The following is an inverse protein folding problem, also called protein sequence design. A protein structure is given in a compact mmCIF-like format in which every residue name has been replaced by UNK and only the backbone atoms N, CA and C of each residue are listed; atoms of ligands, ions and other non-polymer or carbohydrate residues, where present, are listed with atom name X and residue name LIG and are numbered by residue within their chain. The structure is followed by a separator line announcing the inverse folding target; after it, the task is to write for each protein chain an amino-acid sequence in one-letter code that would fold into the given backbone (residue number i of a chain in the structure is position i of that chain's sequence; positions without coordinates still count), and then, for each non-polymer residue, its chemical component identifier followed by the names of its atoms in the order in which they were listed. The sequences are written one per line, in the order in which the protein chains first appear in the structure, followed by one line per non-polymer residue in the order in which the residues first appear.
data_IF_399898902925
#
_entry.id   IF_399898902925
#
_cell.length_a   1.000
_cell.length_b   1.000
_cell.length_c   1.000
_cell.angle_alpha   90.00
_cell.angle_beta   90.00
_cell.angle_gamma   90.00
#
_symmetry.space_group_name_H-M   'P 1'
#
loop_
_entity.id
_entity.type
_entity.pdbx_description
1 polymer ?
#
# COMPACT_ATOMS: atom_id res chain seq x y z
N UNK A 1 8.83 -5.21 -7.40
CA UNK A 1 8.93 -3.29 -6.75
C UNK A 1 6.97 -3.62 -6.79
N UNK A 2 6.31 -3.02 -5.54
CA UNK A 2 4.86 -2.88 -5.47
C UNK A 2 4.85 -1.39 -5.51
N UNK A 3 4.12 -1.33 -6.89
CA UNK A 3 3.50 0.32 -7.81
C UNK A 3 2.33 0.62 -6.94
N UNK A 4 2.46 1.96 -5.88
CA UNK A 4 1.35 2.41 -5.43
C UNK A 4 0.73 3.43 -5.79
N UNK A 5 -0.82 3.88 -6.17
CA UNK A 5 -1.23 4.37 -6.50
C UNK A 5 -2.11 5.80 -5.67
N UNK A 6 -1.18 5.79 -4.98
CA UNK A 6 -1.95 6.52 -3.09
C UNK A 6 -1.57 7.99 -4.31
N UNK A 7 -0.57 8.60 -4.57
CA UNK A 7 -0.39 9.77 -5.26
C UNK A 7 -1.78 10.85 -6.08
N UNK A 8 -1.82 12.06 -5.39
CA UNK A 8 -3.00 13.32 -5.98
C UNK A 8 -2.39 13.83 -6.85
N UNK A 9 -2.78 13.95 -7.88
CA UNK A 9 -2.86 15.09 -8.88
C UNK A 9 -4.21 15.89 -8.62
N UNK A 10 -3.89 17.48 -9.02
CA UNK A 10 -4.59 18.27 -9.31
C UNK A 10 -5.99 17.84 -9.94
N UNK A 11 -7.14 17.83 -9.43
CA UNK A 11 -8.29 17.60 -9.86
C UNK A 11 -8.59 15.83 -9.44
N UNK A 12 -7.62 15.22 -8.78
CA UNK A 12 -7.95 13.83 -8.64
C UNK A 12 -8.32 14.13 -6.74
N UNK A 13 -9.34 12.69 -6.94
CA UNK A 13 -9.54 12.40 -5.82
C UNK A 13 -8.69 12.19 -4.52
N UNK A 14 -9.12 12.64 -3.37
CA UNK A 14 -7.84 12.40 -2.22
C UNK A 14 -8.25 10.87 -1.66
N UNK A 15 -7.64 9.82 -2.55
CA UNK A 15 -8.23 8.60 -1.78
C UNK A 15 -7.10 8.31 -0.47
N UNK A 16 -6.25 8.54 -0.32
CA UNK A 16 -5.50 8.64 0.80
C UNK A 16 -6.09 8.97 2.21
N UNK A 17 -6.30 10.23 2.22
CA UNK A 17 -6.57 10.99 3.36
C UNK A 17 -7.99 10.33 4.58
N UNK A 18 -8.77 9.55 3.68
CA UNK A 18 -9.82 8.66 4.03
C UNK A 18 -9.49 7.61 5.11
N UNK A 19 -8.47 6.87 4.85
CA UNK A 19 -7.76 5.31 5.33
C UNK A 19 -6.26 5.83 5.01
N UNK A 20 -5.69 6.85 5.82
CA UNK A 20 -4.57 6.81 5.88
C UNK A 20 -4.12 6.76 7.11
N UNK A 21 -5.19 6.24 8.33
CA UNK A 21 -4.54 6.03 9.46
C UNK A 21 -4.95 4.04 9.62
N UNK A 22 -5.53 3.58 8.12
CA UNK A 22 -5.67 2.07 8.55
C UNK A 22 -4.46 1.29 7.97
N UNK A 23 -4.19 -0.38 8.79
CA UNK A 23 -3.44 -1.09 8.04
C UNK A 23 -3.11 -1.07 6.97
N UNK A 24 -1.42 -1.05 6.62
CA UNK A 24 -0.96 -1.26 5.34
C UNK A 24 -0.53 -2.56 5.48
N UNK A 25 -1.96 -3.43 4.61
CA UNK A 25 -0.88 -5.14 3.94
C UNK A 25 -0.69 -4.91 2.91
N UNK A 26 0.21 -5.67 2.65
CA UNK A 26 1.10 -6.34 1.36
C UNK A 26 0.21 -8.18 0.91
N UNK A 27 -0.44 -8.65 0.38
CA UNK A 27 -1.12 -9.67 0.28
C UNK A 27 -0.43 -9.79 -1.20
N UNK A 28 -0.34 -11.52 -1.35
CA UNK A 28 -0.43 -12.52 -2.33
C UNK A 28 -1.42 -11.83 -3.38
N UNK A 29 -1.18 -12.66 -4.93
CA UNK A 29 -1.50 -12.54 -5.51
C UNK A 29 -3.23 -13.34 -5.56
N UNK A 30 -3.26 -14.29 -4.76
CA UNK A 30 -4.26 -14.78 -4.35
C UNK A 30 -4.94 -14.46 -2.85
N UNK A 31 -4.63 -13.26 -2.26
CA UNK A 31 -5.55 -12.47 -1.64
C UNK A 31 -4.73 -12.99 -0.58
N UNK A 32 -3.80 -14.01 0.00
CA UNK A 32 -3.43 -13.99 1.35
C UNK A 32 -2.21 -12.85 1.98
N UNK A 33 -2.50 -12.40 3.03
CA UNK A 33 -1.74 -11.68 3.95
C UNK A 33 -0.60 -12.24 3.99
N UNK A 34 0.78 -11.50 3.58
CA UNK A 34 2.17 -11.59 3.63
C UNK A 34 2.29 -10.57 4.99
N UNK A 35 2.48 -9.65 4.79
CA UNK A 35 2.41 -8.59 5.73
C UNK A 35 1.42 -7.65 6.09
N UNK A 36 1.31 -7.15 7.34
CA UNK A 36 0.57 -6.25 7.95
C UNK A 36 1.34 -5.19 8.75
N UNK A 37 1.49 -3.82 8.74
CA UNK A 37 1.85 -2.88 8.78
C UNK A 37 0.86 -1.87 9.98
N UNK A 38 0.96 -1.35 11.11
CA UNK A 38 0.15 -0.40 11.00
C UNK A 38 0.39 1.03 10.88
N UNK A 39 -0.18 1.83 10.88
CA UNK A 39 -0.59 2.74 10.79
C UNK A 39 0.67 3.87 11.56
N UNK A 40 1.22 5.02 10.92
CA UNK A 40 1.87 5.82 11.76
C UNK A 40 0.75 7.19 12.64
N UNK A 41 0.74 7.84 13.94
CA UNK A 41 0.15 8.15 14.31
C UNK A 41 0.09 9.38 13.85
N UNK A 42 0.61 10.25 12.97
CA UNK A 42 0.40 11.12 11.96
C UNK A 42 -0.35 10.06 10.46
N UNK A 43 -0.46 9.15 10.50
CA UNK A 43 -1.10 8.70 9.63
C UNK A 43 -0.31 8.68 8.02
N UNK A 44 -0.56 7.72 7.01
CA UNK A 44 0.41 7.36 6.08
C UNK A 44 0.49 8.55 4.97
N UNK A 45 1.53 8.64 4.56
CA UNK A 45 1.90 9.47 3.56
C UNK A 45 1.91 8.42 2.23
N UNK A 46 2.12 8.83 1.32
CA UNK A 46 2.79 8.06 -0.41
C UNK A 46 4.08 7.79 -0.20
N UNK A 47 4.58 8.69 0.02
CA UNK A 47 6.15 8.20 0.26
C UNK A 47 6.72 6.92 1.82
N UNK A 48 6.12 7.09 2.77
CA UNK A 48 5.82 6.15 3.41
C UNK A 48 5.55 4.79 3.28
N UNK A 49 3.99 5.03 2.81
CA UNK A 49 4.23 3.72 1.99
C UNK A 49 4.92 3.15 1.01
N UNK A 50 5.51 3.92 -0.11
CA UNK A 50 6.56 2.95 -0.97
C UNK A 50 7.57 2.40 -0.11
N UNK A 51 8.13 3.58 0.85
CA UNK A 51 9.25 3.01 1.49
C UNK A 51 9.31 1.41 2.48
N UNK A 52 8.25 1.64 2.74
CA UNK A 52 7.42 0.27 3.26
C UNK A 52 7.43 -0.81 2.72
N UNK A 53 7.32 -0.44 1.17
CA UNK A 53 6.51 -1.49 0.21
C UNK A 53 7.87 -2.20 -0.14
N UNK A 54 9.17 -1.12 -0.35
CA UNK A 54 10.11 -1.51 -0.92
C UNK A 54 11.27 -2.22 0.50
N UNK A 55 10.59 -2.18 1.55
CA UNK A 55 11.48 -2.72 2.77
C UNK A 55 10.88 -3.96 2.77
N UNK A 56 9.69 -4.79 2.21
CA UNK A 56 8.85 -5.86 2.32
C UNK A 56 9.25 -6.48 0.71
N UNK A 57 9.70 -6.10 -0.22
CA UNK A 57 10.07 -6.52 -1.69
C UNK A 57 10.64 -7.96 -1.63
N UNK A 58 11.31 -8.56 -0.76
CA UNK A 58 11.51 -10.05 -0.70
C UNK A 58 10.74 -10.58 -0.13
N UNK A 59 9.64 -10.28 0.49
CA UNK A 59 8.63 -11.14 0.51
C UNK A 59 7.61 -11.56 -0.78
N UNK A 60 7.28 -10.51 -2.06
CA UNK A 60 6.83 -10.63 -2.84
C UNK A 60 7.33 -11.35 -4.06
N UNK A 61 8.20 -12.21 -4.08
CA UNK A 61 9.11 -12.95 -4.80
C UNK A 61 7.91 -13.04 -6.57
N UNK A 62 6.71 -13.60 -6.47
CA UNK A 62 5.60 -14.27 -7.46
C UNK A 62 4.75 -13.07 -7.34
N UNK A 63 5.01 -11.88 -6.76
CA UNK A 63 4.19 -10.71 -6.92
C UNK A 63 3.45 -10.46 -5.79
N UNK A 64 2.51 -9.09 -5.76
CA UNK A 64 1.59 -8.70 -4.38
C UNK A 64 0.91 -7.64 -4.82
N UNK A 65 -0.11 -7.76 -4.31
CA UNK A 65 -1.34 -6.27 -3.80
C UNK A 65 -1.04 -5.57 -2.61
N UNK A 66 -0.83 -4.03 -3.25
CA UNK A 66 -0.98 -3.33 -1.49
C UNK A 66 -2.40 -2.64 -1.42
N UNK A 67 -2.68 -3.14 0.29
CA UNK A 67 -4.12 -2.76 0.73
C UNK A 67 -3.61 -2.20 1.62
N UNK A 68 -4.64 -0.74 1.93
CA UNK A 68 -4.67 0.50 3.10
C UNK A 68 -5.81 0.51 3.36
N UNK A 69 -6.65 -0.09 4.45
CA UNK A 69 -7.69 -0.22 5.16
C UNK A 69 -9.00 -1.10 4.04
N UNK A 70 -8.18 -2.12 3.94
CA UNK A 70 -9.13 -2.99 2.72
C UNK A 70 -9.40 -2.45 1.25
N UNK A 71 -8.91 -1.00 1.55
CA UNK A 71 -8.82 -0.47 -0.32
C UNK A 71 -7.82 -0.97 -1.05
N UNK A 72 -7.76 -1.22 -2.50
CA UNK A 72 -6.26 -1.45 -3.12
C UNK A 72 -5.70 -0.53 -3.36
N UNK A 73 -4.82 -0.48 -3.16
CA UNK A 73 -4.22 0.94 -3.51
C UNK A 73 -2.69 0.59 -4.51
N UNK A 74 -2.21 -0.45 -5.12
CA UNK A 74 -1.17 -0.91 -5.87
C UNK A 74 -1.21 -2.68 -6.01
N UNK A 75 -0.54 -2.51 -7.22
CA UNK A 75 0.17 -3.70 -6.85
C UNK A 75 1.56 -4.01 -8.25
N UNK A 76 2.45 -5.14 -7.93
CA UNK A 76 3.71 -5.65 -9.07
C UNK A 76 3.26 -5.81 -10.39
N UNK A 77 1.74 -5.83 -10.46
CA UNK A 77 1.25 -6.22 -12.28
C UNK A 77 1.20 -5.36 -12.99
N UNK A 78 1.09 -4.04 -12.37
CA UNK A 78 0.96 -2.37 -12.92
C UNK A 78 1.74 -1.18 -13.70
#
# INVERSE_FOLDING_TARGET
MLHLVTEQEAGEPDILSVVMHSAFEIRSLAGDVLVTVPAPESGWTHAQLVATAVEHEAVTPDGADGYLGGQWIGSTEI
#
